data_IF_680790918967
#
_entry.id   IF_680790918967
#
_cell.length_a   1.000
_cell.length_b   1.000
_cell.length_c   1.000
_cell.angle_alpha   90.00
_cell.angle_beta   90.00
_cell.angle_gamma   90.00
#
_symmetry.space_group_name_H-M   'P 1'
#
loop_
_entity.id
_entity.type
_entity.pdbx_description
1 polymer ?
#
# COMPACT_ATOMS: atom_id res chain seq x y z
N UNK A 1 -14.69 12.44 9.25
CA UNK A 1 -14.51 11.24 7.93
C UNK A 1 -15.70 10.36 8.18
N UNK A 2 -16.57 10.05 7.72
CA UNK A 2 -18.03 9.25 7.84
C UNK A 2 -17.46 7.83 7.74
N UNK A 3 -17.43 6.91 8.92
CA UNK A 3 -17.22 5.33 8.90
C UNK A 3 -17.58 4.34 8.21
N UNK A 4 -19.34 5.21 8.45
CA UNK A 4 -20.24 4.52 7.15
C UNK A 4 -20.01 4.47 5.81
N UNK A 5 -18.88 5.58 5.12
CA UNK A 5 -18.72 5.85 3.97
C UNK A 5 -17.29 4.38 3.88
N UNK A 6 -16.42 4.56 4.77
CA UNK A 6 -15.34 3.53 4.58
C UNK A 6 -15.63 2.48 4.59
N UNK A 7 -16.68 1.83 5.38
CA UNK A 7 -17.30 0.73 4.98
C UNK A 7 -18.10 0.08 4.21
N UNK A 8 -18.77 0.92 3.67
CA UNK A 8 -19.46 0.83 2.45
C UNK A 8 -18.21 0.69 0.79
N UNK A 9 -16.94 2.00 0.93
CA UNK A 9 -15.94 1.65 -0.26
C UNK A 9 -15.09 0.09 0.42
N UNK A 10 -15.33 0.10 1.61
CA UNK A 10 -14.45 -1.43 2.07
C UNK A 10 -15.15 -2.66 1.26
N UNK A 11 -16.49 -2.68 1.52
CA UNK A 11 -17.35 -3.90 0.82
C UNK A 11 -17.58 -3.82 -0.56
N UNK A 12 -17.38 -2.38 -0.96
CA UNK A 12 -17.64 -2.70 -2.66
C UNK A 12 -16.27 -2.81 -3.29
N UNK A 13 -15.29 -2.29 -2.37
CA UNK A 13 -14.07 -3.16 -3.39
C UNK A 13 -13.89 -4.59 -2.86
N UNK A 14 -13.89 -5.29 -2.20
CA UNK A 14 -14.22 -6.26 -1.95
C UNK A 14 -14.92 -7.29 -2.88
N UNK A 15 -16.35 -6.93 -2.66
CA UNK A 15 -17.06 -7.51 -4.06
C UNK A 15 -16.62 -7.05 -5.28
N UNK A 16 -15.21 -6.25 -5.79
CA UNK A 16 -15.06 -5.79 -6.91
C UNK A 16 -13.85 -6.85 -6.91
N UNK A 17 -13.25 -6.95 -6.15
CA UNK A 17 -12.05 -7.94 -6.21
C UNK A 17 -12.41 -9.50 -6.26
N UNK A 18 -13.62 -9.51 -5.49
CA UNK A 18 -13.98 -11.36 -5.92
C UNK A 18 -14.89 -11.30 -7.82
N UNK A 19 -15.42 -10.15 -7.86
CA UNK A 19 -15.84 -10.37 -9.01
C UNK A 19 -15.17 -10.64 -9.95
N UNK A 20 -13.65 -9.65 -9.90
CA UNK A 20 -12.51 -9.41 -11.12
C UNK A 20 -11.58 -11.06 -10.81
N UNK A 21 -11.78 -11.95 -10.09
CA UNK A 21 -11.37 -13.18 -9.71
C UNK A 21 -11.75 -14.30 -10.13
N UNK A 22 -13.41 -14.48 -10.35
CA UNK A 22 -14.83 -15.09 -10.57
C UNK A 22 -14.31 -14.68 -12.44
N UNK A 23 -13.88 -13.25 -12.99
CA UNK A 23 -13.41 -13.29 -14.46
C UNK A 23 -12.21 -14.07 -14.75
N UNK A 24 -11.06 -13.38 -14.07
CA UNK A 24 -10.00 -14.40 -13.97
C UNK A 24 -10.24 -15.90 -14.24
N UNK A 25 -11.07 -16.51 -13.62
CA UNK A 25 -11.42 -18.21 -13.26
C UNK A 25 -12.07 -18.17 -14.67
N UNK A 26 -12.96 -17.65 -15.13
CA UNK A 26 -13.81 -18.38 -16.31
C UNK A 26 -13.01 -18.02 -17.54
N UNK A 27 -11.82 -16.98 -17.40
CA UNK A 27 -11.42 -16.75 -18.59
C UNK A 27 -10.19 -17.58 -18.99
N UNK A 28 -9.37 -18.41 -17.89
CA UNK A 28 -8.70 -19.36 -17.73
C UNK A 28 -9.31 -20.56 -18.43
N UNK A 29 -10.56 -21.32 -17.91
CA UNK A 29 -11.15 -22.27 -17.96
C UNK A 29 -11.89 -21.79 -19.95
N UNK A 30 -12.08 -21.12 -20.14
CA UNK A 30 -12.80 -20.85 -21.82
C UNK A 30 -11.95 -20.98 -21.92
N UNK A 31 -10.68 -20.41 -22.16
CA UNK A 31 -9.57 -20.46 -23.37
C UNK A 31 -8.57 -22.11 -22.94
N UNK A 32 -9.00 -23.12 -21.92
CA UNK A 32 -8.34 -23.94 -21.26
C UNK A 32 -6.72 -23.33 -20.80
N UNK A 33 -6.32 -22.47 -20.48
CA UNK A 33 -5.50 -22.07 -20.30
C UNK A 33 -4.32 -22.82 -19.31
N UNK A 34 -3.08 -22.92 -19.53
CA UNK A 34 -1.98 -23.78 -18.32
C UNK A 34 -1.95 -23.14 -17.30
N UNK A 35 -2.71 -22.51 -16.49
CA UNK A 35 -2.40 -21.72 -15.46
C UNK A 35 -3.29 -22.15 -14.33
N UNK A 36 -2.25 -22.35 -13.37
CA UNK A 36 -2.98 -22.39 -12.03
C UNK A 36 -4.39 -21.40 -11.88
N UNK A 37 -5.41 -22.20 -10.93
CA UNK A 37 -6.46 -21.08 -10.18
C UNK A 37 -6.24 -20.64 -8.74
N UNK A 38 -6.49 -19.80 -8.21
CA UNK A 38 -5.65 -19.43 -7.18
C UNK A 38 -6.81 -18.83 -6.30
N UNK A 39 -7.13 -19.57 -5.34
CA UNK A 39 -8.57 -18.85 -4.50
C UNK A 39 -8.28 -17.90 -3.67
N UNK A 40 -9.17 -16.76 -3.95
CA UNK A 40 -9.24 -15.77 -2.30
C UNK A 40 -8.21 -14.77 -2.62
N UNK A 41 -7.30 -14.86 -4.14
CA UNK A 41 -6.67 -13.90 -4.20
C UNK A 41 -5.75 -13.58 -5.67
N UNK A 42 -6.91 -12.45 -5.84
CA UNK A 42 -6.85 -11.95 -7.30
C UNK A 42 -5.22 -10.94 -7.27
N UNK A 43 -5.05 -10.62 -6.87
CA UNK A 43 -3.10 -10.01 -6.86
C UNK A 43 -2.47 -11.10 -7.32
N UNK A 44 -2.54 -12.95 -6.36
CA UNK A 44 -1.66 -13.55 -7.56
C UNK A 44 -2.11 -14.27 -8.37
N UNK A 45 -3.40 -14.28 -8.89
CA UNK A 45 -4.17 -14.40 -10.30
C UNK A 45 -3.71 -14.16 -11.05
N UNK A 46 -3.76 -13.23 -11.31
CA UNK A 46 -3.53 -11.70 -12.18
C UNK A 46 -1.89 -11.72 -12.74
N UNK A 47 -0.80 -11.90 -11.46
CA UNK A 47 0.68 -12.33 -11.66
C UNK A 47 0.78 -13.25 -12.22
N UNK A 48 -0.02 -14.63 -12.28
CA UNK A 48 0.23 -15.99 -12.70
C UNK A 48 -0.30 -15.59 -14.18
N UNK A 49 -1.13 -14.70 -14.99
CA UNK A 49 -1.88 -14.44 -16.20
C UNK A 49 -0.89 -14.05 -16.67
N UNK A 50 -0.07 -12.92 -16.15
CA UNK A 50 0.53 -11.67 -16.57
C UNK A 50 1.55 -12.59 -17.01
N UNK A 51 2.73 -13.43 -15.65
CA UNK A 51 4.13 -14.65 -16.27
C UNK A 51 3.39 -15.15 -17.61
N UNK A 52 2.53 -15.45 -17.92
CA UNK A 52 1.50 -16.39 -18.93
C UNK A 52 2.13 -15.53 -19.94
N UNK A 53 1.26 -14.59 -19.89
CA UNK A 53 1.29 -13.43 -21.23
C UNK A 53 2.97 -13.37 -21.43
N UNK A 54 3.67 -13.56 -20.22
CA UNK A 54 5.25 -13.26 -20.70
C UNK A 54 5.50 -11.14 -20.15
N UNK A 55 4.06 -10.75 -19.27
CA UNK A 55 4.22 -9.63 -19.17
C UNK A 55 4.20 -9.10 -17.61
N UNK A 56 4.58 -8.07 -17.13
CA UNK A 56 4.85 -7.16 -15.64
C UNK A 56 3.92 -6.14 -15.16
N UNK A 57 3.15 -5.75 -15.83
CA UNK A 57 2.84 -4.40 -15.45
C UNK A 57 1.66 -4.04 -14.19
N UNK A 58 1.08 -5.14 -14.00
CA UNK A 58 0.56 -5.71 -12.53
C UNK A 58 1.46 -5.68 -11.74
N UNK A 59 2.33 -6.47 -11.70
CA UNK A 59 3.79 -6.85 -10.48
C UNK A 59 4.31 -5.52 -10.18
N UNK A 60 4.42 -4.72 -11.26
CA UNK A 60 5.32 -3.43 -10.88
C UNK A 60 4.50 -1.99 -10.63
N UNK A 61 3.37 -2.34 -11.37
CA UNK A 61 2.04 -1.20 -10.09
C UNK A 61 2.22 -1.77 -8.96
N UNK A 62 2.09 -3.26 -8.59
CA UNK A 62 1.86 -3.81 -6.97
C UNK A 62 3.26 -3.61 -6.17
N UNK A 63 4.10 -3.74 -6.92
CA UNK A 63 5.66 -3.34 -6.29
C UNK A 63 5.90 -2.21 -5.61
N UNK A 64 5.20 -1.12 -6.52
CA UNK A 64 5.12 0.55 -6.48
C UNK A 64 4.09 0.86 -4.73
N UNK A 65 2.66 0.32 -4.69
CA UNK A 65 2.36 0.35 -3.94
C UNK A 65 2.67 -0.42 -2.49
N UNK A 66 3.39 -1.49 -2.80
CA UNK A 66 3.82 -2.35 -1.34
C UNK A 66 4.87 -1.49 -0.83
N UNK A 67 6.25 -0.41 -1.98
CA UNK A 67 7.17 -0.08 -1.45
C UNK A 67 6.34 1.51 -0.15
N UNK A 68 5.48 1.96 -0.79
CA UNK A 68 4.90 3.49 -0.11
C UNK A 68 4.19 2.59 1.05
N UNK A 69 3.68 1.40 0.96
CA UNK A 69 2.72 1.16 2.01
C UNK A 69 3.70 0.39 3.12
N UNK A 70 4.81 0.46 2.85
CA UNK A 70 6.16 -0.52 3.75
C UNK A 70 6.55 0.96 4.25
N UNK A 71 7.11 1.76 3.42
CA UNK A 71 7.39 3.44 4.23
C UNK A 71 6.47 4.18 5.30
N UNK A 72 5.26 4.31 4.89
CA UNK A 72 4.54 4.52 5.85
C UNK A 72 3.93 3.71 6.97
N UNK A 73 4.39 2.32 6.78
CA UNK A 73 4.26 1.56 8.20
C UNK A 73 5.32 1.94 9.24
N UNK A 74 6.53 1.95 8.04
CA UNK A 74 7.87 2.37 9.23
C UNK A 74 7.81 3.34 9.98
N UNK A 75 7.35 4.35 9.20
CA UNK A 75 7.03 5.52 9.32
C UNK A 75 6.41 5.84 11.11
N UNK A 76 5.20 4.84 11.02
CA UNK A 76 4.24 4.65 11.91
C UNK A 76 5.25 4.14 13.15
N UNK A 77 5.67 2.83 12.86
CA UNK A 77 6.44 2.20 13.66
C UNK A 77 7.47 2.63 14.66
N UNK A 78 8.07 3.74 13.81
CA UNK A 78 9.22 4.60 14.18
C UNK A 78 8.58 5.52 15.17
N UNK A 79 7.58 6.58 15.16
CA UNK A 79 6.94 7.33 15.88
C UNK A 79 6.31 6.44 17.06
N UNK A 80 5.94 5.13 16.97
CA UNK A 80 5.23 4.56 17.71
C UNK A 80 5.83 4.36 19.26
N UNK A 81 7.35 3.32 18.59
CA UNK A 81 8.82 3.18 19.59
C UNK A 81 9.15 4.35 19.97
N UNK A 82 9.68 5.81 19.76
CA UNK A 82 9.89 7.21 20.22
C UNK A 82 8.94 7.12 21.21
N UNK A 83 7.51 7.47 20.83
CA UNK A 83 7.17 8.13 21.42
C UNK A 83 6.32 6.94 22.87
N UNK A 84 6.81 5.59 22.54
CA UNK A 84 6.76 4.65 23.93
C UNK A 84 8.00 4.82 24.74
N UNK A 85 9.04 4.78 23.96
CA UNK A 85 10.41 4.99 24.64
C UNK A 85 10.22 6.50 25.75
N UNK A 86 10.17 7.50 25.13
CA UNK A 86 9.80 8.71 25.64
C UNK A 86 8.90 8.32 27.03
N UNK A 87 7.68 8.31 26.52
CA UNK A 87 6.19 7.59 27.85
C UNK A 87 7.27 6.51 29.16
N UNK A 88 7.68 5.55 28.74
CA UNK A 88 8.19 4.75 29.32
C UNK A 88 9.12 5.55 30.15
N UNK A 89 10.22 5.97 29.79
CA UNK A 89 11.21 6.98 30.57
C UNK A 89 10.55 7.97 31.34
N UNK A 90 9.95 8.39 31.05
CA UNK A 90 9.17 9.90 31.78
C UNK A 90 8.08 9.02 33.22
N UNK A 91 8.13 7.57 32.62
CA UNK A 91 6.92 6.81 33.58
C UNK A 91 7.70 6.19 34.86
N UNK A 92 8.92 5.56 34.02
CA UNK A 92 9.89 4.93 35.27
C UNK A 92 10.64 5.47 36.02
N UNK A 93 11.45 6.53 35.34
CA UNK A 93 12.13 7.34 35.72
C UNK A 93 12.21 9.27 35.59
N UNK A 94 11.11 9.44 36.24
CA UNK A 94 10.57 11.19 36.09
C UNK A 94 11.85 12.18 36.12
N UNK A 95 12.52 11.65 36.89
CA UNK A 95 13.92 12.65 37.65
C UNK A 95 15.19 12.92 35.84
N UNK A 96 15.05 11.73 34.96
CA UNK A 96 15.48 12.41 33.88
C UNK A 96 15.05 13.80 33.09
N UNK A 97 13.52 14.19 33.63
CA UNK A 97 13.16 15.01 32.70
C UNK A 97 13.69 15.28 30.73
N UNK A 98 12.99 13.72 30.38
CA UNK A 98 13.23 13.64 28.70
C UNK A 98 12.77 14.58 28.36
N UNK A 99 11.37 15.03 28.68
CA UNK A 99 10.41 15.91 27.85
C UNK A 99 10.98 17.10 27.99
N UNK A 100 10.89 17.41 28.94
CA UNK A 100 11.72 18.93 29.55
C UNK A 100 13.26 19.19 28.49
N UNK A 101 13.79 18.08 28.93
CA UNK A 101 14.76 17.98 27.59
C UNK A 101 14.92 18.42 26.50
N UNK A 102 14.31 17.69 25.67
CA UNK A 102 13.66 17.23 24.75
C UNK A 102 12.89 18.47 23.80
N UNK A 103 12.52 19.46 24.80
CA UNK A 103 11.17 20.68 24.32
C UNK A 103 12.26 21.85 24.51
N UNK A 104 13.59 22.06 25.68
CA UNK A 104 14.89 22.70 26.39
C UNK A 104 15.89 22.62 24.50
N UNK A 105 16.04 21.13 24.17
CA UNK A 105 16.99 21.43 22.77
C UNK A 105 15.79 21.99 21.73
N UNK A 106 14.48 21.81 21.53
CA UNK A 106 13.98 22.34 20.27
C UNK A 106 13.73 23.52 20.24
N UNK A 107 13.71 24.16 21.45
CA UNK A 107 13.55 26.13 21.47
C UNK A 107 15.12 26.54 21.49
N UNK A 108 16.23 25.48 21.82
CA UNK A 108 17.70 26.46 21.60
C UNK A 108 18.36 25.80 20.43
N UNK A 109 17.80 24.73 19.41
CA UNK A 109 18.01 24.49 18.10
C UNK A 109 16.43 24.38 17.49
N UNK A 110 16.04 25.84 17.38
CA UNK A 110 14.83 25.73 16.61
C UNK A 110 14.80 25.93 15.10
N UNK A 111 15.71 25.95 14.39
CA UNK A 111 15.46 25.92 13.26
C UNK A 111 16.00 24.46 12.34
N UNK A 112 16.87 23.37 13.21
CA UNK A 112 17.16 22.57 13.26
C UNK A 112 15.93 21.72 13.41
N UNK A 113 15.22 22.34 14.62
CA UNK A 113 13.88 21.23 14.86
C UNK A 113 12.45 21.61 13.93
N UNK A 114 12.37 22.87 13.75
CA UNK A 114 11.07 22.63 13.06
C UNK A 114 11.47 22.10 11.50
N UNK A 115 12.71 22.47 11.07
CA UNK A 115 13.01 21.51 9.52
C UNK A 115 13.04 20.27 9.58
N UNK A 116 13.47 19.72 10.85
CA UNK A 116 12.68 18.39 11.08
C UNK A 116 11.18 17.76 10.95
N UNK A 117 10.68 18.71 11.64
CA UNK A 117 9.27 18.16 12.27
C UNK A 117 8.47 18.61 10.84
N UNK A 118 8.97 19.60 9.90
CA UNK A 118 8.12 20.03 8.99
C UNK A 118 8.47 18.72 7.75
N UNK A 119 9.62 18.08 7.59
CA UNK A 119 10.11 17.25 6.92
C UNK A 119 9.37 15.89 7.45
N UNK A 120 9.10 15.82 8.81
CA UNK A 120 8.31 14.39 8.88
C UNK A 120 6.77 15.05 8.85
N UNK A 121 6.59 16.05 8.99
CA UNK A 121 4.93 16.24 8.58
C UNK A 121 4.91 16.04 7.34
N UNK A 122 5.16 16.76 6.43
CA UNK A 122 5.18 16.79 5.07
C UNK A 122 4.83 15.10 4.37
N UNK A 123 6.18 14.18 4.88
CA UNK A 123 5.66 12.65 4.56
C UNK A 123 4.54 12.31 5.50
N UNK A 124 4.40 12.67 6.25
CA UNK A 124 2.79 12.07 7.13
C UNK A 124 1.76 12.53 6.39
N UNK A 125 1.69 13.81 5.21
CA UNK A 125 1.08 14.10 4.60
C UNK A 125 1.01 13.45 2.94
N UNK A 126 1.97 13.51 2.29
CA UNK A 126 2.39 13.16 1.20
C UNK A 126 2.12 11.90 0.84
N UNK A 127 3.08 11.05 1.74
CA UNK A 127 3.27 9.83 1.74
C UNK A 127 1.35 8.82 1.55
N UNK A 128 0.32 8.81 2.27
CA UNK A 128 -0.69 8.49 1.85
C UNK A 128 -1.80 8.65 0.67
N UNK A 129 -1.07 10.22 0.23
CA UNK A 129 -1.68 10.41 -0.93
C UNK A 129 -1.27 9.53 -1.81
N UNK A 130 0.13 9.39 -1.92
CA UNK A 130 0.63 8.83 -3.04
C UNK A 130 0.34 7.44 -2.93
N UNK A 131 -0.02 6.79 -2.02
CA UNK A 131 -0.66 4.99 -1.82
C UNK A 131 -1.76 5.33 -2.39
N UNK A 132 -2.48 6.26 -2.29
CA UNK A 132 -3.66 6.45 -2.50
C UNK A 132 -3.92 6.15 -3.93
N UNK A 133 -2.72 7.10 -4.71
CA UNK A 133 -3.23 7.41 -5.78
C UNK A 133 -2.55 5.63 -6.57
N UNK A 134 -1.53 5.36 -5.90
CA UNK A 134 -0.85 3.90 -6.27
C UNK A 134 -2.12 2.85 -6.13
N UNK A 135 -2.98 2.83 -4.97
CA UNK A 135 -4.18 1.83 -5.10
C UNK A 135 -5.09 2.19 -6.17
N UNK A 136 -5.57 3.04 -6.20
CA UNK A 136 -6.83 3.47 -7.42
C UNK A 136 -6.01 2.75 -8.75
N UNK A 137 -4.87 3.39 -9.46
CA UNK A 137 -3.77 2.86 -10.32
C UNK A 137 -3.68 1.76 -10.53
N UNK A 138 -3.71 0.70 -9.56
CA UNK A 138 -3.52 -0.64 -9.21
C UNK A 138 -4.47 -1.33 -9.88
N UNK A 139 -5.43 -0.98 -9.12
CA UNK A 139 -6.84 -1.40 -9.55
C UNK A 139 -7.38 -1.12 -10.50
N UNK A 140 -7.71 0.26 -11.33
CA UNK A 140 -7.97 0.41 -12.71
C UNK A 140 -6.74 0.14 -13.38
N UNK A 141 -6.13 1.21 -13.76
CA UNK A 141 -5.27 1.75 -14.95
C UNK A 141 -4.41 0.42 -15.26
N UNK A 142 -3.76 -0.03 -14.24
CA UNK A 142 -2.68 -1.46 -14.49
C UNK A 142 -3.57 -2.28 -15.01
N UNK A 143 -4.55 -2.89 -13.64
CA UNK A 143 -5.02 -4.21 -13.61
C UNK A 143 -5.62 -3.80 -15.26
N UNK A 144 -5.89 -3.30 -15.73
CA UNK A 144 -6.61 -3.29 -17.66
C UNK A 144 -5.35 -3.29 -18.16
N UNK A 145 -4.56 -2.89 -18.24
CA UNK A 145 -3.39 -2.96 -18.84
C UNK A 145 -2.73 -4.29 -18.77
N UNK A 146 -2.71 -5.41 -17.54
CA UNK A 146 -2.36 -6.10 -17.30
C UNK A 146 -3.18 -7.49 -18.22
N UNK A 147 -4.85 -6.90 -17.94
CA UNK A 147 -5.73 -7.79 -19.14
C UNK A 147 -5.49 -7.53 -19.93
N UNK A 148 -5.52 -6.57 -20.96
CA UNK A 148 -5.42 -6.36 -22.48
C UNK A 148 -4.09 -6.94 -22.75
N UNK A 149 -3.06 -7.13 -22.04
CA UNK A 149 -1.55 -7.88 -22.33
C UNK A 149 -1.94 -9.35 -22.57
N UNK A 150 -2.51 -10.27 -21.22
CA UNK A 150 -3.31 -11.58 -21.45
C UNK A 150 -4.44 -11.92 -22.57
N UNK A 151 -5.22 -10.78 -22.45
CA UNK A 151 -6.28 -11.18 -23.77
C UNK A 151 -5.02 -11.13 -25.40
N UNK A 152 -4.47 -9.93 -25.54
CA UNK A 152 -3.83 -9.79 -26.47
C UNK A 152 -2.89 -11.17 -26.87
N UNK A 153 -2.41 -11.71 -25.89
CA UNK A 153 -1.44 -13.51 -25.75
C UNK A 153 -2.52 -13.98 -26.24
N UNK A 154 -3.16 -14.40 -25.65
CA UNK A 154 -4.09 -15.91 -25.92
C UNK A 154 -5.18 -15.86 -26.88
N UNK A 155 -5.32 -14.39 -27.29
CA UNK A 155 -5.96 -14.26 -28.95
C UNK A 155 -5.12 -14.03 -30.28
N UNK A 156 -3.70 -14.28 -30.00
CA UNK A 156 -2.72 -14.16 -31.64
C UNK A 156 -2.33 -15.68 -31.04
N UNK A 157 -1.82 -16.00 -30.32
CA UNK A 157 -1.86 -17.74 -30.07
C UNK A 157 -2.59 -18.69 -30.41
N UNK A 158 -3.85 -18.57 -30.06
CA UNK A 158 -5.09 -19.16 -30.47
C UNK A 158 -5.52 -18.53 -32.09
#
# INVERSE_FOLDING_TARGET
MNIFKQFGDAIANSIFLQEELRKAHAFIQEYNLPIEMVENNLNKQIILMENYAGTRFFQQGLAKYKTVNILLITLSVIVMLLTGIIAGLEYLKPELGVVDFLLTFMFTHFNLSITLISIVFAAVIILPIIRSYYAKALHGKVLNQAWQAVWQHVTVDH
#
